data_IF_288994701741
#
_entry.id   IF_288994701741
#
_cell.length_a   1.000
_cell.length_b   1.000
_cell.length_c   1.000
_cell.angle_alpha   90.00
_cell.angle_beta   90.00
_cell.angle_gamma   90.00
#
_symmetry.space_group_name_H-M   'P 1'
#
loop_
_entity.id
_entity.type
_entity.pdbx_description
1 polymer ?
#
# COMPACT_ATOMS: atom_id res chain seq x y z
N UNK A 1 -36.27 10.69 -22.14
CA UNK A 1 -34.76 10.45 -22.10
C UNK A 1 -34.93 10.79 -20.42
N UNK A 2 -34.27 9.46 -20.36
CA UNK A 2 -34.34 9.53 -18.76
C UNK A 2 -33.24 9.62 -18.24
N UNK A 3 -32.40 11.09 -17.66
CA UNK A 3 -31.28 11.53 -16.96
C UNK A 3 -30.53 10.51 -16.20
N UNK A 4 -31.23 10.00 -15.46
CA UNK A 4 -30.94 8.64 -14.74
C UNK A 4 -30.67 7.84 -14.97
N UNK A 5 -30.77 7.42 -16.11
CA UNK A 5 -30.28 6.19 -17.06
C UNK A 5 -28.75 6.53 -17.85
N UNK A 6 -28.47 7.56 -18.44
CA UNK A 6 -27.36 8.51 -18.64
C UNK A 6 -26.67 8.67 -17.65
N UNK A 7 -26.98 9.16 -16.87
CA UNK A 7 -25.83 9.49 -15.44
C UNK A 7 -25.38 8.36 -14.81
N UNK A 8 -25.76 6.79 -14.86
CA UNK A 8 -25.45 5.87 -13.97
C UNK A 8 -24.56 5.24 -15.25
N UNK A 9 -24.89 4.70 -16.30
CA UNK A 9 -24.25 3.67 -17.00
C UNK A 9 -22.35 4.01 -17.42
N UNK A 10 -22.02 5.34 -17.46
CA UNK A 10 -20.73 5.30 -16.88
C UNK A 10 -19.98 5.54 -15.97
N UNK A 11 -20.98 5.44 -14.96
CA UNK A 11 -20.02 5.07 -13.45
C UNK A 11 -19.86 3.78 -13.31
N UNK A 12 -21.43 2.96 -13.73
CA UNK A 12 -20.96 1.34 -13.82
C UNK A 12 -19.93 1.03 -14.91
N UNK A 13 -19.82 1.96 -15.91
CA UNK A 13 -18.91 1.07 -16.47
C UNK A 13 -17.24 1.63 -16.08
N UNK A 14 -16.84 3.10 -15.25
CA UNK A 14 -15.88 3.17 -14.69
C UNK A 14 -15.25 2.47 -13.64
N UNK A 15 -16.69 2.16 -13.11
CA UNK A 15 -16.44 0.62 -11.75
C UNK A 15 -16.06 -0.65 -11.95
N UNK A 16 -15.72 -0.73 -13.27
CA UNK A 16 -15.71 -2.03 -14.00
C UNK A 16 -14.02 -2.24 -14.33
N UNK A 17 -13.27 -1.01 -14.81
CA UNK A 17 -12.10 -0.69 -14.74
C UNK A 17 -11.46 -0.68 -13.76
N UNK A 18 -11.12 -1.14 -12.96
CA UNK A 18 -10.12 -0.99 -11.64
C UNK A 18 -9.62 -2.23 -11.64
N UNK A 19 -8.05 -2.24 -11.91
CA UNK A 19 -7.03 -2.70 -10.93
C UNK A 19 -5.78 -1.79 -11.67
N UNK A 20 -4.98 -1.43 -10.29
CA UNK A 20 -4.12 -1.15 -9.77
C UNK A 20 -3.66 0.25 -9.81
N UNK A 21 -3.76 1.23 -10.44
CA UNK A 21 -3.78 2.73 -10.52
C UNK A 21 -4.69 3.67 -10.46
N UNK A 22 -5.99 2.93 -10.62
CA UNK A 22 -7.00 3.92 -11.05
C UNK A 22 -8.26 5.17 -10.00
N UNK A 23 -7.38 5.04 -8.38
CA UNK A 23 -8.56 5.56 -7.60
C UNK A 23 -8.32 7.17 -7.64
N UNK A 24 -6.69 7.98 -8.29
CA UNK A 24 -6.84 9.13 -8.65
C UNK A 24 -7.60 9.60 -9.56
N UNK A 25 -7.28 8.75 -11.08
CA UNK A 25 -8.00 9.32 -12.30
C UNK A 25 -9.71 8.74 -12.03
N UNK A 26 -9.64 7.76 -11.50
CA UNK A 26 -11.51 8.25 -11.32
C UNK A 26 -12.21 8.92 -10.09
N UNK A 27 -11.40 9.79 -9.14
CA UNK A 27 -11.42 10.67 -8.28
C UNK A 27 -11.90 12.08 -9.21
N UNK A 28 -10.82 12.00 -10.42
CA UNK A 28 -10.81 13.20 -11.08
C UNK A 28 -11.85 13.76 -12.44
N UNK A 29 -12.04 12.17 -12.65
CA UNK A 29 -13.03 11.97 -13.57
C UNK A 29 -14.82 12.31 -13.13
N UNK A 30 -14.99 11.79 -11.81
CA UNK A 30 -16.11 11.91 -10.89
C UNK A 30 -16.22 13.26 -10.79
N UNK A 31 -14.84 13.99 -10.39
CA UNK A 31 -14.87 15.28 -9.97
C UNK A 31 -15.38 16.26 -10.97
N UNK A 32 -14.78 16.03 -12.71
CA UNK A 32 -15.33 16.63 -13.70
C UNK A 32 -16.56 16.66 -14.31
N UNK A 33 -17.04 15.48 -13.50
CA UNK A 33 -18.37 14.82 -14.15
C UNK A 33 -19.28 15.86 -13.21
N UNK A 34 -19.10 15.86 -12.03
CA UNK A 34 -19.89 16.73 -11.23
C UNK A 34 -19.95 18.07 -11.46
N UNK A 35 -18.54 18.97 -11.94
CA UNK A 35 -18.49 19.77 -12.37
C UNK A 35 -18.91 20.16 -13.94
N UNK A 36 -19.24 19.26 -14.84
CA UNK A 36 -19.86 19.37 -15.95
C UNK A 36 -21.43 19.48 -15.46
N UNK A 37 -21.97 18.51 -15.02
CA UNK A 37 -23.21 19.00 -14.11
C UNK A 37 -23.62 20.30 -13.43
N UNK A 38 -22.62 20.72 -12.94
CA UNK A 38 -23.02 21.83 -11.86
C UNK A 38 -23.09 23.21 -12.55
N UNK A 39 -21.95 23.29 -14.15
CA UNK A 39 -22.19 24.52 -14.80
C UNK A 39 -23.05 24.48 -15.74
N UNK A 40 -24.06 23.59 -16.13
CA UNK A 40 -24.96 23.22 -17.31
C UNK A 40 -26.51 24.38 -16.96
N UNK A 41 -26.69 24.20 -15.51
CA UNK A 41 -27.61 25.43 -15.18
C UNK A 41 -27.14 26.82 -15.41
N UNK A 42 -25.80 26.99 -14.88
CA UNK A 42 -25.33 28.49 -15.24
C UNK A 42 -25.04 28.89 -16.33
N UNK A 43 -24.68 27.94 -17.86
CA UNK A 43 -25.08 28.14 -19.31
C UNK A 43 -26.43 28.24 -19.61
N UNK A 44 -26.89 28.06 -19.06
CA UNK A 44 -28.09 28.20 -19.20
C UNK A 44 -29.32 29.48 -19.43
N UNK A 45 -28.65 29.97 -18.25
CA UNK A 45 -28.87 31.62 -17.28
C UNK A 45 -28.14 32.58 -18.49
N UNK A 46 -27.28 31.96 -18.66
CA UNK A 46 -26.54 32.84 -19.14
C UNK A 46 -26.62 33.58 -20.99
N UNK A 47 -28.10 32.49 -21.49
CA UNK A 47 -28.46 32.42 -23.09
C UNK A 47 -29.88 33.75 -22.36
N UNK A 48 -30.47 33.74 -20.98
CA UNK A 48 -31.50 34.09 -21.36
C UNK A 48 -31.55 35.68 -20.70
N UNK A 49 -30.07 36.00 -20.12
CA UNK A 49 -29.69 37.48 -19.46
C UNK A 49 -29.54 38.72 -20.48
N UNK A 50 -30.34 39.43 -20.49
CA UNK A 50 -30.20 41.22 -21.16
C UNK A 50 -28.66 41.80 -21.15
N UNK A 51 -28.18 41.78 -19.64
CA UNK A 51 -26.52 42.14 -19.42
C UNK A 51 -25.96 41.46 -19.49
N UNK A 52 -25.21 40.72 -20.59
CA UNK A 52 -24.07 39.96 -21.30
C UNK A 52 -23.18 40.45 -20.68
N UNK A 53 -22.55 41.42 -20.48
CA UNK A 53 -20.81 41.59 -19.70
C UNK A 53 -20.82 40.95 -18.15
N UNK A 54 -21.49 41.04 -17.35
CA UNK A 54 -21.69 41.37 -16.07
C UNK A 54 -22.03 39.80 -15.79
N UNK A 55 -22.97 39.37 -16.56
CA UNK A 55 -23.31 37.88 -16.29
C UNK A 55 -22.07 36.77 -16.51
N UNK A 56 -21.52 37.22 -17.94
CA UNK A 56 -20.01 36.83 -18.31
C UNK A 56 -18.86 36.78 -17.44
N UNK A 57 -18.89 37.50 -17.10
CA UNK A 57 -17.52 38.21 -16.11
C UNK A 57 -18.06 37.27 -14.45
N UNK A 58 -19.35 37.28 -14.24
CA UNK A 58 -19.79 36.07 -12.82
C UNK A 58 -19.47 35.26 -13.22
N UNK A 59 -19.94 34.35 -15.01
CA UNK A 59 -19.60 33.21 -15.08
C UNK A 59 -17.89 32.55 -15.28
N UNK A 60 -17.12 33.99 -15.82
CA UNK A 60 -15.88 33.13 -16.08
C UNK A 60 -14.98 33.46 -14.38
N UNK A 61 -15.47 34.16 -13.58
CA UNK A 61 -15.15 34.39 -11.89
C UNK A 61 -15.34 33.09 -11.67
N UNK A 62 -16.83 32.42 -11.91
CA UNK A 62 -17.12 31.22 -11.12
C UNK A 62 -16.59 29.78 -11.92
N UNK A 63 -16.17 30.29 -13.04
CA UNK A 63 -15.71 28.92 -13.44
C UNK A 63 -14.12 28.93 -13.00
N UNK A 64 -13.26 30.04 -13.09
CA UNK A 64 -11.87 29.97 -12.38
C UNK A 64 -11.86 29.83 -10.59
N UNK A 65 -13.18 29.88 -10.08
CA UNK A 65 -13.02 29.63 -8.87
C UNK A 65 -13.45 28.14 -8.64
N UNK A 66 -14.27 27.67 -9.51
CA UNK A 66 -14.30 26.22 -9.25
C UNK A 66 -13.53 25.41 -9.89
N UNK A 67 -12.13 25.65 -10.72
CA UNK A 67 -11.24 24.85 -11.53
C UNK A 67 -10.04 25.11 -10.28
N UNK A 68 -9.80 26.04 -9.51
CA UNK A 68 -8.97 26.26 -8.15
C UNK A 68 -9.54 25.69 -7.29
N UNK A 69 -10.71 25.43 -7.18
CA UNK A 69 -11.31 24.52 -6.23
C UNK A 69 -11.13 22.68 -6.67
N UNK A 70 -11.40 23.07 -7.69
CA UNK A 70 -10.66 21.23 -8.18
C UNK A 70 -9.25 20.97 -8.24
N UNK A 71 -8.90 21.96 -8.44
CA UNK A 71 -6.88 21.90 -8.68
C UNK A 71 -6.66 21.73 -7.39
N UNK A 72 -6.89 22.31 -5.86
CA UNK A 72 -6.82 22.58 -4.56
C UNK A 72 -7.43 21.09 -3.97
N UNK A 73 -8.81 20.60 -4.41
CA UNK A 73 -9.20 19.20 -4.01
C UNK A 73 -8.30 17.98 -4.48
N UNK A 74 -7.92 17.84 -5.85
CA UNK A 74 -7.24 17.59 -6.34
C UNK A 74 -5.60 17.18 -5.53
N UNK A 75 -4.93 18.33 -5.44
CA UNK A 75 -3.81 18.02 -5.06
C UNK A 75 -3.54 17.95 -3.67
N UNK A 76 -4.69 18.23 -2.46
CA UNK A 76 -5.45 17.37 -0.60
C UNK A 76 -5.70 16.16 -1.25
N UNK A 77 -6.27 15.47 -2.21
CA UNK A 77 -6.68 14.33 -2.67
C UNK A 77 -4.80 13.64 -2.61
N UNK A 78 -4.32 14.10 -4.03
CA UNK A 78 -2.95 13.58 -3.87
C UNK A 78 -1.82 13.45 -2.58
N UNK A 79 -1.66 14.62 -1.68
CA UNK A 79 -0.91 14.96 -0.72
C UNK A 79 -1.71 13.62 0.64
N UNK A 80 -2.87 13.77 0.72
CA UNK A 80 -3.42 12.40 1.55
C UNK A 80 -3.23 11.23 1.42
N UNK A 81 -3.16 11.15 0.10
CA UNK A 81 -2.52 9.37 -0.40
C UNK A 81 -0.98 9.32 -0.51
N UNK A 82 -0.56 10.54 -1.01
CA UNK A 82 0.77 10.16 -0.14
C UNK A 82 1.44 9.99 0.97
N UNK A 83 0.31 10.76 1.88
CA UNK A 83 0.68 10.66 3.53
C UNK A 83 0.45 9.18 3.51
N UNK A 84 -0.71 8.73 3.10
CA UNK A 84 -1.03 7.38 3.74
C UNK A 84 -0.49 6.58 3.42
N UNK A 85 0.46 6.37 2.32
CA UNK A 85 1.53 5.31 1.55
C UNK A 85 3.02 5.16 2.77
N UNK A 86 2.92 6.44 3.28
CA UNK A 86 4.46 6.69 4.11
C UNK A 86 3.49 6.27 5.91
N UNK A 87 2.33 5.84 6.24
CA UNK A 87 2.43 5.18 7.42
C UNK A 87 2.69 4.05 7.05
N UNK A 88 4.07 3.60 7.03
CA UNK A 88 4.05 2.22 7.15
C UNK A 88 4.57 1.60 9.13
N UNK A 89 3.20 0.79 9.35
CA UNK A 89 3.82 0.47 10.79
C UNK A 89 4.79 -0.71 10.44
N UNK A 90 6.35 -0.26 11.62
CA UNK A 90 6.83 -1.15 12.00
C UNK A 90 7.19 -1.55 13.10
N UNK A 91 7.38 -3.04 13.02
CA UNK A 91 6.92 -3.92 14.05
C UNK A 91 8.28 -4.74 14.54
N UNK A 92 8.65 -4.14 15.68
CA UNK A 92 10.43 -5.03 15.78
C UNK A 92 10.49 -6.48 16.54
N UNK A 93 10.68 -7.45 16.16
CA UNK A 93 10.74 -8.66 16.71
C UNK A 93 12.23 -9.13 17.09
N UNK A 94 12.38 -9.22 18.23
CA UNK A 94 14.04 -10.38 18.71
C UNK A 94 13.64 -12.13 18.37
N UNK A 95 14.43 -12.28 17.32
CA UNK A 95 15.03 -13.67 16.80
C UNK A 95 15.58 -14.20 17.03
N UNK A 96 15.27 -16.03 17.45
CA UNK A 96 15.51 -16.39 18.08
C UNK A 96 15.72 -18.24 16.88
N UNK A 97 16.62 -19.04 16.47
CA UNK A 97 17.31 -19.64 16.09
C UNK A 97 16.82 -20.85 17.05
N UNK A 98 15.85 -21.31 16.68
CA UNK A 98 15.26 -23.47 17.09
C UNK A 98 16.31 -24.79 16.65
N UNK A 99 17.08 -24.77 17.32
CA UNK A 99 17.58 -25.97 17.28
C UNK A 99 17.11 -27.66 17.17
N UNK A 100 17.84 -28.62 16.99
CA UNK A 100 17.04 -29.47 17.01
C UNK A 100 16.22 -30.18 18.13
N UNK A 101 16.80 -29.70 19.12
CA UNK A 101 16.47 -30.20 20.24
C UNK A 101 15.21 -29.31 20.82
N UNK A 102 15.07 -28.26 20.13
CA UNK A 102 13.84 -27.68 20.73
C UNK A 102 14.54 -26.23 21.28
N UNK A 103 15.54 -26.02 21.51
CA UNK A 103 16.06 -24.76 22.20
C UNK A 103 16.14 -23.50 21.34
N UNK A 104 15.95 -22.53 22.09
CA UNK A 104 16.00 -21.16 21.45
C UNK A 104 17.20 -20.66 21.92
N UNK A 105 17.23 -20.29 21.25
CA UNK A 105 18.91 -19.28 20.49
C UNK A 105 19.08 -18.01 20.38
N UNK A 106 18.90 -17.16 20.85
CA UNK A 106 19.20 -15.70 19.97
C UNK A 106 20.59 -15.44 19.29
N UNK A 107 19.68 -15.19 18.13
CA UNK A 107 20.18 -14.81 16.85
C UNK A 107 19.88 -13.37 16.70
N UNK A 108 19.12 -12.43 16.40
CA UNK A 108 19.22 -11.60 16.51
C UNK A 108 17.65 -10.00 16.51
N UNK A 109 17.37 -8.63 15.55
CA UNK A 109 16.93 -8.63 15.62
C UNK A 109 15.88 -8.11 13.84
N UNK A 110 14.05 -8.72 13.82
CA UNK A 110 13.53 -8.48 12.93
C UNK A 110 13.16 -7.31 12.78
N UNK A 111 12.45 -6.50 11.47
CA UNK A 111 11.77 -5.26 11.34
C UNK A 111 10.97 -5.62 10.83
N UNK A 112 9.61 -5.31 10.65
CA UNK A 112 8.70 -5.41 9.89
C UNK A 112 7.67 -4.50 9.35
N UNK A 113 7.84 -4.13 7.99
CA UNK A 113 7.32 -2.97 7.88
C UNK A 113 6.29 -3.51 6.64
N UNK A 114 4.98 -3.12 6.58
CA UNK A 114 3.95 -3.18 6.40
C UNK A 114 2.92 -1.99 5.65
N UNK A 115 1.99 -1.95 5.04
CA UNK A 115 1.49 -0.98 4.25
C UNK A 115 0.00 -1.15 4.68
N UNK A 116 -0.21 -0.62 5.80
CA UNK A 116 -2.18 -0.25 6.39
C UNK A 116 -3.15 -0.27 4.96
N UNK A 117 -2.89 0.19 3.68
CA UNK A 117 -3.29 -0.08 2.90
C UNK A 117 -3.27 -1.08 1.86
N UNK A 118 -2.67 -2.38 1.84
CA UNK A 118 -2.86 -3.43 0.98
C UNK A 118 -4.55 -3.58 0.46
N UNK A 119 -5.09 -3.24 -0.23
CA UNK A 119 -6.58 -3.38 -0.74
C UNK A 119 -7.14 -4.62 -0.56
N UNK A 120 -6.46 -5.90 -0.20
CA UNK A 120 -6.87 -7.00 -0.29
C UNK A 120 -6.51 -7.99 0.92
N UNK A 121 -7.47 -7.74 2.10
CA UNK A 121 -7.25 -8.37 3.81
C UNK A 121 -6.99 -9.82 3.86
N UNK A 122 -5.93 -10.36 2.38
CA UNK A 122 -5.60 -11.75 2.12
C UNK A 122 -3.95 -11.54 2.22
N UNK A 123 -3.60 -10.35 1.60
CA UNK A 123 -2.35 -10.42 0.89
C UNK A 123 -1.62 -9.34 1.34
N UNK A 124 -1.16 -8.47 2.48
CA UNK A 124 -0.31 -7.51 2.98
C UNK A 124 1.16 -7.99 2.57
N UNK A 125 1.75 -6.96 1.82
CA UNK A 125 3.55 -6.71 1.39
C UNK A 125 3.84 -6.16 2.45
N UNK A 126 5.36 -7.40 3.08
CA UNK A 126 5.81 -6.82 3.79
C UNK A 126 7.56 -6.41 3.78
N UNK A 127 8.32 -5.47 3.90
CA UNK A 127 9.54 -5.42 3.70
C UNK A 127 10.07 -6.14 5.27
N UNK A 128 11.28 -6.59 5.39
CA UNK A 128 11.92 -7.02 6.37
C UNK A 128 13.14 -6.93 6.05
N UNK A 129 13.93 -6.42 7.56
CA UNK A 129 15.30 -6.05 7.58
C UNK A 129 15.60 -7.49 8.92
N UNK A 130 16.69 -8.10 8.59
CA UNK A 130 17.33 -9.19 9.59
C UNK A 130 18.50 -8.49 10.01
N UNK A 131 18.98 -7.86 11.61
CA UNK A 131 20.41 -7.74 11.92
C UNK A 131 20.79 -8.67 12.78
N UNK A 132 21.85 -8.83 12.82
CA UNK A 132 22.88 -9.66 13.25
C UNK A 132 24.30 -9.62 13.27
N UNK A 133 24.88 -8.88 13.70
CA UNK A 133 25.79 -8.10 14.15
C UNK A 133 26.55 -7.60 12.74
N UNK A 134 27.44 -8.08 11.78
CA UNK A 134 28.22 -8.02 10.39
C UNK A 134 26.60 -8.56 9.51
N UNK A 135 25.66 -8.93 10.07
CA UNK A 135 24.75 -9.87 8.77
C UNK A 135 24.03 -9.58 8.83
N UNK A 136 23.15 -8.55 7.51
CA UNK A 136 22.00 -7.90 7.37
C UNK A 136 20.92 -8.49 6.33
N UNK A 137 20.18 -9.15 6.55
CA UNK A 137 19.36 -9.13 5.48
C UNK A 137 18.18 -8.37 4.91
N UNK A 138 18.28 -8.31 3.57
CA UNK A 138 16.19 -7.25 3.24
C UNK A 138 15.84 -8.54 2.85
N UNK A 139 14.56 -8.33 2.20
CA UNK A 139 13.17 -9.17 2.14
C UNK A 139 11.99 -8.41 1.88
N UNK A 140 11.58 -9.66 0.88
CA UNK A 140 10.05 -9.16 0.71
C UNK A 140 8.93 -10.48 1.36
N UNK A 141 7.82 -9.97 1.76
CA UNK A 141 7.16 -11.05 2.02
C UNK A 141 5.84 -10.69 2.11
N UNK A 142 4.95 -11.22 2.60
CA UNK A 142 3.34 -11.11 2.72
C UNK A 142 2.32 -12.09 3.36
N UNK A 143 2.07 -11.26 4.18
CA UNK A 143 0.62 -12.27 5.10
C UNK A 143 -0.62 -12.79 4.95
N UNK A 144 -0.33 -14.05 5.19
CA UNK A 144 -1.31 -14.51 4.48
C UNK A 144 -2.41 -14.63 5.88
N UNK A 145 -3.31 -14.84 5.25
CA UNK A 145 -4.93 -15.05 5.95
C UNK A 145 -4.83 -14.57 7.32
N UNK A 146 -4.20 -12.98 7.77
CA UNK A 146 -4.15 -13.02 9.29
C UNK A 146 -2.80 -14.00 9.94
N UNK A 147 -2.65 -14.95 9.67
CA UNK A 147 -2.04 -16.16 10.10
C UNK A 147 -0.28 -16.67 10.00
N UNK A 148 -0.27 -16.34 8.51
CA UNK A 148 1.24 -16.95 8.06
C UNK A 148 1.93 -15.67 7.44
N UNK A 149 3.44 -15.52 7.46
CA UNK A 149 4.19 -14.72 7.13
C UNK A 149 4.89 -15.63 6.34
N UNK A 150 5.25 -15.55 5.31
CA UNK A 150 5.95 -16.14 3.87
C UNK A 150 6.43 -14.84 2.76
N UNK A 151 7.72 -15.17 2.75
CA UNK A 151 8.53 -14.49 1.76
C UNK A 151 10.31 -14.89 1.99
N UNK A 152 10.53 -14.25 0.95
CA UNK A 152 11.83 -14.23 0.70
C UNK A 152 12.70 -13.75 1.04
N UNK A 153 14.00 -13.41 1.15
CA UNK A 153 15.14 -12.47 1.42
C UNK A 153 16.34 -12.58 1.18
N UNK A 154 17.16 -11.66 0.86
CA UNK A 154 18.56 -11.30 0.68
C UNK A 154 19.70 -11.00 1.56
N UNK A 155 20.85 -11.20 1.74
CA UNK A 155 21.45 -11.02 3.11
C UNK A 155 22.45 -9.43 2.39
N UNK A 156 22.63 -8.42 2.41
CA UNK A 156 22.98 -7.19 1.70
C UNK A 156 24.29 -6.64 2.63
N UNK A 157 25.03 -7.24 3.80
CA UNK A 157 25.57 -6.63 4.24
C UNK A 157 27.07 -6.96 4.29
N UNK A 158 27.37 -7.96 3.34
CA UNK A 158 28.33 -8.31 2.61
C UNK A 158 28.39 -8.75 1.11
N UNK A 159 28.71 -8.14 -0.01
CA UNK A 159 28.44 -8.63 -1.07
C UNK A 159 29.22 -10.20 -1.36
N UNK A 160 30.32 -10.33 -0.53
CA UNK A 160 31.28 -11.75 -0.59
C UNK A 160 30.29 -12.98 -0.51
N UNK A 161 29.25 -12.46 0.42
CA UNK A 161 28.54 -13.13 1.01
C UNK A 161 26.70 -13.39 0.50
N UNK A 162 26.15 -12.56 -0.14
CA UNK A 162 24.97 -12.67 -0.32
C UNK A 162 24.51 -14.40 -0.76
N UNK A 163 23.59 -14.06 0.26
CA UNK A 163 22.50 -15.36 0.25
C UNK A 163 21.48 -14.97 -0.08
N UNK A 164 20.86 -15.96 -0.36
CA UNK A 164 19.31 -15.80 -1.06
C UNK A 164 18.72 -17.00 0.01
N UNK A 165 17.44 -16.51 0.55
CA UNK A 165 16.90 -17.48 1.13
C UNK A 165 15.05 -17.10 1.59
N UNK A 166 14.32 -18.40 1.75
CA UNK A 166 12.61 -18.31 1.95
C UNK A 166 12.46 -18.49 3.22
N UNK A 167 11.20 -18.37 3.72
CA UNK A 167 10.62 -18.60 4.71
C UNK A 167 9.02 -18.65 4.80
N UNK A 168 9.00 -19.47 5.67
CA UNK A 168 7.15 -19.57 6.12
C UNK A 168 7.37 -19.52 8.01
N UNK A 169 6.38 -18.50 8.20
CA UNK A 169 6.33 -18.82 9.70
C UNK A 169 5.00 -18.33 10.31
N UNK A 170 4.32 -18.74 11.23
CA UNK A 170 2.98 -19.17 11.84
C UNK A 170 2.66 -18.44 12.54
N UNK A 171 1.80 -17.13 12.82
CA UNK A 171 1.45 -16.63 13.79
C UNK A 171 1.37 -17.33 15.50
N UNK A 172 1.93 -17.38 16.09
CA UNK A 172 1.55 -17.61 17.64
C UNK A 172 0.32 -17.48 18.63
N UNK A 173 -0.51 -18.50 19.03
CA UNK A 173 -1.50 -18.17 18.78
C UNK A 173 -2.40 -17.03 20.05
N UNK A 174 -1.06 -16.14 20.52
CA UNK A 174 -1.06 -14.39 21.25
C UNK A 174 -1.15 -13.85 20.61
N UNK A 175 -0.16 -13.58 18.93
CA UNK A 175 -0.32 -12.96 17.66
C UNK A 175 0.81 -12.03 18.65
N UNK A 176 1.28 -12.54 19.25
CA UNK A 176 2.52 -11.82 20.05
C UNK A 176 4.21 -12.28 18.85
N UNK A 177 4.29 -13.86 18.75
CA UNK A 177 4.95 -14.15 17.94
C UNK A 177 4.91 -14.83 16.82
N UNK A 178 6.45 -14.88 15.88
CA UNK A 178 5.91 -15.77 14.59
C UNK A 178 6.69 -17.25 14.88
N UNK A 179 6.39 -18.43 14.32
CA UNK A 179 7.21 -19.28 14.43
C UNK A 179 6.96 -20.49 13.17
N UNK A 180 8.05 -20.68 13.05
CA UNK A 180 8.26 -21.77 11.71
C UNK A 180 9.19 -21.95 11.17
N UNK A 181 9.34 -21.88 9.81
CA UNK A 181 10.58 -22.68 9.37
C UNK A 181 11.35 -21.86 8.02
N UNK A 182 12.71 -21.44 7.57
CA UNK A 182 13.65 -20.87 6.80
C UNK A 182 14.25 -21.65 5.99
N UNK A 183 14.71 -21.27 4.52
CA UNK A 183 15.77 -21.90 3.61
C UNK A 183 16.28 -21.31 3.28
N UNK A 184 17.76 -21.52 3.59
CA UNK A 184 18.95 -20.73 3.28
C UNK A 184 19.91 -21.29 2.38
N UNK A 185 20.74 -20.71 1.33
CA UNK A 185 22.17 -21.11 0.61
C UNK A 185 23.00 -20.80 1.90
N UNK A 186 24.08 -21.95 2.07
CA UNK A 186 25.32 -21.79 2.70
C UNK A 186 26.41 -20.90 1.76
N UNK A 187 27.30 -19.75 1.88
CA UNK A 187 27.68 -18.77 1.02
C UNK A 187 29.08 -19.90 0.82
N UNK A 188 29.58 -21.03 2.04
CA UNK A 188 31.03 -21.52 1.77
C UNK A 188 30.65 -23.50 0.83
N UNK A 189 29.23 -23.58 1.11
CA UNK A 189 29.12 -25.33 0.36
C UNK A 189 28.53 -24.81 -0.86
N UNK A 190 27.46 -24.20 -0.64
CA UNK A 190 26.48 -23.85 -1.77
C UNK A 190 25.07 -24.43 -1.43
N UNK A 191 25.26 -25.46 -0.41
CA UNK A 191 23.98 -26.24 -0.07
C UNK A 191 23.01 -25.62 0.91
N UNK A 192 21.98 -25.93 0.43
CA UNK A 192 20.51 -25.54 1.51
C UNK A 192 20.11 -26.16 2.76
N UNK A 193 20.56 -25.04 3.60
CA UNK A 193 20.34 -25.33 4.90
C UNK A 193 18.99 -25.23 5.35
N UNK A 194 18.11 -25.87 5.86
CA UNK A 194 17.13 -25.77 6.52
C UNK A 194 16.97 -25.64 7.90
N UNK A 195 16.04 -24.58 8.09
CA UNK A 195 15.88 -24.45 9.98
C UNK A 195 14.63 -23.61 10.43
N UNK A 196 14.42 -23.91 12.03
CA UNK A 196 13.45 -23.06 12.63
C UNK A 196 14.00 -22.21 13.01
N UNK A 197 12.92 -21.06 13.14
CA UNK A 197 13.03 -19.95 13.93
C UNK A 197 11.67 -19.47 14.23
N UNK A 198 11.96 -18.37 15.71
CA UNK A 198 10.70 -17.96 16.25
C UNK A 198 11.35 -16.52 16.66
N UNK A 199 10.51 -15.57 16.13
CA UNK A 199 10.65 -13.81 16.07
C UNK A 199 9.68 -13.65 16.91
N UNK A 200 9.69 -12.95 18.34
CA UNK A 200 9.31 -12.56 19.48
C UNK A 200 9.29 -11.01 19.38
N UNK A 201 7.64 -10.92 19.68
CA UNK A 201 7.52 -8.87 19.13
C UNK A 201 8.06 -8.04 20.36
N UNK A 202 8.78 -7.21 20.18
CA UNK A 202 9.36 -6.20 21.32
C UNK A 202 8.39 -5.84 21.32
N UNK A 203 8.16 -5.76 23.00
CA UNK A 203 7.23 -4.41 23.29
C UNK A 203 7.88 -3.23 23.81
#
# INVERSE_FOLDING_TARGET
MNILEETIRPLVLLSRLHFGLNSVVTIVVIAVIIFKFALQPFALKLLDAPEKLSALQNFGLSLLASLAAAIMLAALGVFLMGWSSKIRHAVDYDVFVVDDTGQELAFGRASVRYSPFSGTNQHTSVKMQLINGDIELDGNGMIIDNRYLAGTYTEIGKPERRRSGSFLYEISGDGSSWAGQYIAIDPITDDPIVGRARWVRRR
#
